data_IF_765559256228
#
_entry.id   IF_765559256228
#
_cell.length_a   1.000
_cell.length_b   1.000
_cell.length_c   1.000
_cell.angle_alpha   90.00
_cell.angle_beta   90.00
_cell.angle_gamma   90.00
#
_symmetry.space_group_name_H-M   'P 1'
#
loop_
_entity.id
_entity.type
_entity.pdbx_description
1 polymer ?
#
# COMPACT_ATOMS: atom_id res chain seq x y z
N UNK A 1 53.37 -25.91 -20.09
CA UNK A 1 52.72 -24.40 -20.25
C UNK A 1 52.05 -24.21 -21.00
N UNK A 2 50.43 -24.30 -20.80
CA UNK A 2 49.82 -23.32 -21.73
C UNK A 2 48.39 -23.83 -20.98
N UNK A 3 47.85 -22.45 -20.35
CA UNK A 3 46.60 -22.40 -19.36
C UNK A 3 45.33 -22.32 -20.53
N UNK A 4 44.46 -23.57 -20.17
CA UNK A 4 43.23 -23.41 -21.11
C UNK A 4 42.47 -22.32 -20.20
N UNK A 5 41.78 -21.48 -20.97
CA UNK A 5 40.63 -20.39 -20.55
C UNK A 5 39.66 -20.92 -20.29
N UNK A 6 39.18 -20.84 -18.90
CA UNK A 6 37.67 -21.43 -19.14
C UNK A 6 37.21 -20.44 -18.56
N UNK A 7 36.27 -20.00 -19.65
CA UNK A 7 35.35 -18.79 -19.81
C UNK A 7 34.10 -18.95 -19.27
N UNK A 8 34.17 -18.27 -17.81
CA UNK A 8 32.74 -18.79 -16.74
C UNK A 8 32.16 -17.87 -17.40
N UNK A 9 30.13 -18.37 -17.56
CA UNK A 9 29.36 -18.05 -18.23
C UNK A 9 28.90 -17.29 -16.53
N UNK A 10 28.95 -15.82 -16.57
CA UNK A 10 28.22 -15.37 -15.42
C UNK A 10 27.17 -15.34 -15.52
N UNK A 11 25.98 -16.19 -15.29
CA UNK A 11 24.95 -16.49 -15.18
C UNK A 11 24.16 -14.82 -14.30
N UNK A 12 24.02 -13.88 -14.36
CA UNK A 12 23.29 -13.21 -13.58
C UNK A 12 22.06 -13.03 -13.42
N UNK A 13 21.39 -14.01 -12.17
CA UNK A 13 20.23 -14.08 -12.02
C UNK A 13 19.97 -12.95 -11.50
N UNK A 14 19.16 -12.17 -12.26
CA UNK A 14 18.08 -10.94 -12.05
C UNK A 14 16.74 -11.79 -11.22
N UNK A 15 17.27 -11.88 -9.71
CA UNK A 15 16.35 -11.83 -9.17
C UNK A 15 14.82 -10.95 -9.46
N UNK A 16 13.94 -11.30 -10.14
CA UNK A 16 13.07 -10.51 -10.71
C UNK A 16 12.03 -10.53 -9.51
N UNK A 17 11.78 -10.01 -8.49
CA UNK A 17 11.09 -9.95 -7.27
C UNK A 17 9.94 -9.98 -7.72
N UNK A 18 9.65 -11.74 -8.01
CA UNK A 18 7.83 -12.37 -7.89
C UNK A 18 6.92 -11.59 -7.12
N UNK A 19 6.84 -10.58 -7.67
CA UNK A 19 5.33 -9.96 -6.68
C UNK A 19 3.90 -10.83 -6.75
N UNK A 20 3.99 -11.86 -5.68
CA UNK A 20 3.03 -13.24 -5.74
C UNK A 20 1.78 -12.43 -5.80
N UNK A 21 0.68 -12.89 -7.32
CA UNK A 21 -0.71 -12.49 -7.44
C UNK A 21 -1.38 -13.10 -6.61
N UNK A 22 -1.34 -13.92 -5.58
CA UNK A 22 -2.52 -14.79 -4.59
C UNK A 22 -3.50 -14.13 -4.21
N UNK A 23 -4.44 -14.35 -4.72
CA UNK A 23 -6.06 -13.98 -3.87
C UNK A 23 -5.84 -15.00 -2.87
N UNK A 24 -4.95 -15.51 -2.47
CA UNK A 24 -5.79 -16.33 -1.39
C UNK A 24 -5.08 -15.23 0.05
N UNK A 25 -5.85 -15.31 0.85
CA UNK A 25 -5.64 -14.95 2.47
C UNK A 25 -4.24 -15.46 3.02
N UNK A 26 -3.16 -14.93 3.10
CA UNK A 26 -2.45 -15.01 4.35
C UNK A 26 -2.72 -15.66 5.72
N UNK A 27 -3.96 -14.98 6.23
CA UNK A 27 -4.67 -15.52 7.08
C UNK A 27 -5.05 -16.53 7.44
N UNK A 28 -4.79 -17.95 7.92
CA UNK A 28 -5.60 -19.07 7.20
C UNK A 28 -6.37 -19.53 8.92
N UNK A 29 -6.30 -18.45 9.92
CA UNK A 29 -6.93 -19.20 11.00
C UNK A 29 -7.26 -17.63 11.23
N UNK A 30 -9.08 -17.91 11.83
CA UNK A 30 -9.45 -16.52 12.06
C UNK A 30 -9.26 -16.06 13.73
N UNK A 31 -8.45 -14.75 13.36
CA UNK A 31 -8.44 -14.29 15.30
C UNK A 31 -9.66 -14.00 15.90
N UNK A 32 -9.35 -13.71 17.10
CA UNK A 32 -10.59 -12.69 17.86
C UNK A 32 -10.43 -11.61 17.09
N UNK A 33 -11.86 -10.92 17.20
CA UNK A 33 -12.65 -9.41 16.24
C UNK A 33 -11.45 -8.48 17.44
N UNK A 34 -11.32 -7.36 16.78
CA UNK A 34 -10.98 -6.21 17.38
C UNK A 34 -10.52 -4.94 16.66
N UNK A 35 -10.59 -4.31 17.42
CA UNK A 35 -10.41 -2.27 16.79
C UNK A 35 -9.40 -2.26 16.28
N UNK A 36 -9.52 -1.47 14.97
CA UNK A 36 -7.85 -1.42 14.64
C UNK A 36 -7.89 0.00 14.37
N UNK A 37 -7.08 0.78 14.92
CA UNK A 37 -6.89 2.25 15.13
C UNK A 37 -5.42 2.40 14.10
N UNK A 38 -6.29 3.39 13.08
CA UNK A 38 -4.50 4.06 12.18
C UNK A 38 -5.28 5.69 12.23
N UNK A 39 -3.78 6.18 12.31
CA UNK A 39 -3.72 7.70 12.15
C UNK A 39 -2.96 8.05 10.95
N UNK A 40 -3.60 8.70 10.24
CA UNK A 40 -3.00 8.89 9.05
C UNK A 40 -2.74 10.74 9.18
N UNK A 41 -1.26 10.48 9.10
CA UNK A 41 -0.50 11.55 8.73
C UNK A 41 -0.08 12.55 7.37
N UNK A 42 0.12 13.72 7.58
CA UNK A 42 0.80 14.67 6.40
C UNK A 42 -0.60 14.83 5.59
N UNK A 43 -2.11 14.99 6.06
CA UNK A 43 -3.16 15.05 5.52
C UNK A 43 -2.82 16.93 5.40
N UNK A 44 -2.75 16.81 4.25
CA UNK A 44 -2.16 18.60 3.59
C UNK A 44 -3.61 19.71 3.26
N UNK A 45 -5.05 18.47 3.35
CA UNK A 45 -5.98 19.12 2.65
C UNK A 45 -7.05 18.49 3.35
N UNK A 46 -8.38 19.15 3.35
CA UNK A 46 -9.70 18.40 4.15
C UNK A 46 -10.33 18.54 2.76
N UNK A 47 -9.87 18.62 1.34
CA UNK A 47 -10.79 17.92 0.48
C UNK A 47 -10.92 16.89 0.32
N UNK A 48 -12.26 16.24 -0.61
CA UNK A 48 -12.59 15.01 -1.15
C UNK A 48 -12.61 14.67 0.32
N UNK A 49 -11.98 12.79 -0.02
CA UNK A 49 -11.91 11.94 0.86
C UNK A 49 -10.80 11.12 1.46
N UNK A 50 -10.51 10.31 1.99
CA UNK A 50 -9.27 9.27 2.83
C UNK A 50 -10.38 7.93 2.19
N UNK A 51 -9.40 7.28 0.71
CA UNK A 51 -9.83 6.00 0.83
C UNK A 51 -9.28 5.07 1.51
N UNK A 52 -9.18 4.29 2.75
CA UNK A 52 -8.56 3.52 3.52
C UNK A 52 -9.07 1.60 3.10
N UNK A 53 -8.03 1.13 2.61
CA UNK A 53 -8.09 -0.23 2.34
C UNK A 53 -7.31 -0.79 3.46
N UNK A 54 -7.65 -2.34 3.83
CA UNK A 54 -7.09 -3.40 4.09
C UNK A 54 -7.14 -4.66 3.54
N UNK A 55 -6.09 -5.41 3.26
CA UNK A 55 -5.71 -6.45 2.21
C UNK A 55 -5.02 -7.51 3.02
N UNK A 56 -5.38 -8.40 3.01
CA UNK A 56 -5.21 -9.78 3.34
C UNK A 56 -4.46 -10.58 2.34
N UNK A 57 -4.10 -10.44 1.11
CA UNK A 57 -3.71 -11.25 0.17
C UNK A 57 -3.12 -9.96 -1.07
N UNK A 58 -1.85 -10.57 -1.54
CA UNK A 58 -1.16 -9.92 -2.34
C UNK A 58 -1.87 -9.34 -3.80
N UNK A 59 -2.92 -10.40 -4.45
CA UNK A 59 -3.56 -10.30 -5.19
C UNK A 59 -4.68 -8.58 -5.18
N UNK A 60 -4.99 -8.55 -3.97
CA UNK A 60 -6.41 -7.53 -4.07
C UNK A 60 -5.24 -6.61 -3.48
N UNK A 61 -3.51 -6.27 -3.14
CA UNK A 61 -2.66 -4.85 -2.59
C UNK A 61 -2.16 -4.48 -3.88
N UNK A 62 -2.46 -5.25 -5.20
CA UNK A 62 -1.73 -5.06 -6.58
C UNK A 62 -2.62 -4.59 -7.45
N UNK A 63 -4.01 -4.17 -7.32
CA UNK A 63 -4.96 -4.19 -8.08
C UNK A 63 -3.92 -2.60 -8.83
N UNK A 64 -4.09 -2.92 -9.97
CA UNK A 64 -3.50 -1.86 -10.72
C UNK A 64 -4.42 -0.71 -11.64
N UNK A 65 -5.93 -0.87 -10.90
CA UNK A 65 -6.76 -0.35 -11.44
C UNK A 65 -7.71 0.91 -10.13
N UNK A 66 -7.70 1.74 -11.12
CA UNK A 66 -9.48 2.71 -10.33
C UNK A 66 -9.50 1.81 -9.30
N UNK A 67 -9.51 2.61 -7.78
CA UNK A 67 -10.25 2.26 -6.81
C UNK A 67 -11.82 2.43 -6.85
N UNK A 68 -12.39 2.97 -7.73
CA UNK A 68 -13.82 2.82 -8.39
C UNK A 68 -14.38 1.85 -8.96
N UNK A 69 -13.14 0.61 -9.86
CA UNK A 69 -13.46 -0.53 -10.61
C UNK A 69 -13.80 -1.50 -9.97
N UNK A 70 -15.57 -2.22 -10.26
CA UNK A 70 -16.14 -3.18 -9.77
C UNK A 70 -14.93 -4.63 -9.36
N UNK A 71 -13.71 -4.02 -9.84
CA UNK A 71 -13.27 -5.01 -9.96
C UNK A 71 -12.01 -5.06 -8.89
N UNK A 72 -12.31 -3.99 -8.35
CA UNK A 72 -10.93 -4.19 -7.11
C UNK A 72 -11.47 -4.80 -5.99
N UNK A 73 -10.55 -5.95 -5.40
CA UNK A 73 -10.85 -6.48 -4.54
C UNK A 73 -9.79 -5.66 -3.04
N UNK A 74 -10.60 -6.37 -2.38
CA UNK A 74 -9.67 -5.79 -0.71
C UNK A 74 -10.66 -6.48 0.34
N UNK A 75 -9.92 -6.53 1.38
CA UNK A 75 -10.78 -7.21 2.54
C UNK A 75 -11.50 -6.42 3.74
N UNK A 76 -10.97 -5.25 3.34
CA UNK A 76 -12.02 -4.35 4.33
C UNK A 76 -11.85 -2.86 3.17
N UNK A 77 -12.94 -1.81 3.06
CA UNK A 77 -12.56 -0.54 2.82
C UNK A 77 -13.53 0.18 3.57
N UNK A 78 -13.10 1.38 4.08
CA UNK A 78 -13.63 2.53 4.83
C UNK A 78 -13.36 3.87 4.05
N UNK A 79 -14.42 4.41 3.97
CA UNK A 79 -14.55 6.40 3.26
C UNK A 79 -14.31 7.09 4.24
N UNK A 80 -13.28 7.92 4.29
CA UNK A 80 -13.34 8.71 5.59
C UNK A 80 -13.26 10.18 5.13
N UNK A 81 -13.96 11.17 5.65
CA UNK A 81 -13.90 12.86 5.82
C UNK A 81 -12.14 13.14 6.25
N UNK A 82 -10.94 13.92 5.14
CA UNK A 82 -9.97 14.10 5.59
C UNK A 82 -10.02 15.46 7.20
N UNK A 83 -9.21 15.26 7.57
CA UNK A 83 -8.69 16.18 8.90
C UNK A 83 -7.42 16.42 9.09
N UNK A 84 -6.85 17.92 8.99
CA UNK A 84 -5.54 18.41 9.09
C UNK A 84 -4.63 18.33 10.29
N UNK A 85 -3.69 17.85 10.92
CA UNK A 85 -2.74 17.60 9.99
C UNK A 85 -3.22 15.92 10.18
N UNK A 86 -3.65 15.42 10.65
CA UNK A 86 -3.99 14.09 10.66
C UNK A 86 -5.20 13.55 10.71
N UNK A 87 -5.70 12.71 10.34
CA UNK A 87 -6.68 12.05 10.38
C UNK A 87 -7.03 10.50 10.65
N UNK A 88 -7.70 10.67 12.17
CA UNK A 88 -8.11 9.10 12.46
C UNK A 88 -8.87 8.24 12.10
N UNK A 89 -8.79 6.91 11.97
CA UNK A 89 -9.71 5.71 11.66
C UNK A 89 -9.96 4.84 12.21
N UNK A 90 -11.01 4.12 12.93
CA UNK A 90 -11.38 3.25 13.53
C UNK A 90 -12.23 2.33 12.24
N UNK A 91 -11.16 0.67 12.19
CA UNK A 91 -12.24 -0.16 11.23
C UNK A 91 -12.59 -1.30 12.81
N UNK A 92 -13.77 -1.48 13.01
CA UNK A 92 -14.44 -2.24 13.74
C UNK A 92 -14.37 -4.52 13.70
N UNK A 93 -14.45 -5.09 14.29
CA UNK A 93 -14.54 -6.24 14.10
C UNK A 93 -13.73 -6.81 12.90
N UNK A 94 -12.56 -6.27 13.00
CA UNK A 94 -11.03 -6.58 11.90
C UNK A 94 -10.87 -8.37 12.87
N UNK A 95 -11.09 -9.10 12.25
CA UNK A 95 -10.37 -10.80 12.78
C UNK A 95 -8.42 -10.14 12.85
N UNK A 96 -7.80 -10.49 14.32
CA UNK A 96 -6.50 -10.88 14.45
C UNK A 96 -5.92 -11.51 13.41
N UNK A 97 -4.61 -10.95 13.24
CA UNK A 97 -3.83 -11.59 11.92
C UNK A 97 -2.86 -9.91 11.14
N UNK A 98 -2.53 -10.67 10.30
CA UNK A 98 -1.67 -9.69 9.56
C UNK A 98 -2.36 -9.38 8.61
N UNK A 99 -1.76 -7.59 8.02
CA UNK A 99 -2.86 -7.58 6.80
C UNK A 99 -1.77 -6.01 6.61
N UNK A 100 -1.86 -5.76 4.77
CA UNK A 100 -1.20 -4.59 4.41
C UNK A 100 -2.58 -3.72 4.10
N UNK A 101 -1.93 -2.50 4.95
CA UNK A 101 -2.72 -1.43 4.78
C UNK A 101 -2.63 -0.55 3.14
N UNK A 102 -3.45 0.06 2.89
CA UNK A 102 -3.74 1.26 1.75
C UNK A 102 -4.16 2.29 1.98
N UNK A 103 -3.72 3.62 2.11
CA UNK A 103 -4.59 4.96 1.77
C UNK A 103 -4.37 6.09 0.64
N UNK A 104 -4.86 5.99 0.02
CA UNK A 104 -5.41 7.37 -1.04
C UNK A 104 -6.17 8.65 -0.33
N UNK A 105 -6.23 9.65 -0.77
CA UNK A 105 -6.36 10.77 -0.59
C UNK A 105 -7.07 11.22 -1.74
N UNK A 106 -7.82 10.94 -1.89
CA UNK A 106 -9.14 11.50 -2.85
C UNK A 106 -9.13 12.44 -3.62
N UNK A 107 -8.72 13.55 -3.77
CA UNK A 107 -9.42 15.03 -3.53
C UNK A 107 -10.35 15.64 -4.60
N UNK A 108 -10.96 14.59 -5.24
CA UNK A 108 -11.73 15.18 -5.85
C UNK A 108 -13.03 14.51 -5.95
N UNK A 109 -12.88 13.21 -5.37
CA UNK A 109 -14.04 12.52 -5.06
C UNK A 109 -14.18 11.39 -6.34
N UNK A 110 -13.59 11.34 -6.93
CA UNK A 110 -13.80 10.27 -8.37
C UNK A 110 -13.84 8.69 -8.05
N UNK A 111 -12.97 8.52 -6.82
CA UNK A 111 -13.10 7.25 -6.42
C UNK A 111 -11.38 6.47 -7.07
N UNK A 112 -10.74 7.55 -7.99
CA UNK A 112 -9.51 6.76 -8.73
C UNK A 112 -8.56 7.31 -8.16
N UNK A 113 -7.37 6.70 -8.37
CA UNK A 113 -6.08 7.26 -8.34
C UNK A 113 -5.70 8.06 -9.24
N UNK A 114 -6.06 9.21 -9.33
CA UNK A 114 -5.19 10.38 -10.30
C UNK A 114 -4.09 9.92 -10.62
N UNK A 115 -3.79 9.82 -12.31
CA UNK A 115 -2.34 9.62 -12.31
C UNK A 115 -2.17 10.63 -13.54
N UNK A 116 -0.39 11.17 -13.16
CA UNK A 116 -0.02 12.40 -13.93
C UNK A 116 -0.09 11.92 -15.18
N UNK A 117 -0.02 12.89 -15.93
CA UNK A 117 0.27 12.72 -17.79
C UNK A 117 1.48 12.94 -18.33
N UNK A 118 1.98 14.48 -18.34
CA UNK A 118 3.16 14.42 -18.86
C UNK A 118 3.86 15.54 -17.57
N UNK A 119 4.86 15.49 -17.53
CA UNK A 119 6.41 14.31 -17.83
C UNK A 119 6.57 13.16 -17.45
N UNK A 120 5.83 13.07 -16.26
CA UNK A 120 5.21 11.78 -15.04
C UNK A 120 4.25 10.63 -15.41
N UNK A 121 4.31 10.24 -17.00
CA UNK A 121 2.81 9.59 -17.17
C UNK A 121 2.65 8.35 -16.02
N UNK A 122 1.95 8.28 -15.77
CA UNK A 122 1.52 7.12 -14.89
C UNK A 122 1.20 6.75 -13.24
N UNK A 123 2.16 8.34 -12.84
CA UNK A 123 2.49 8.28 -11.48
C UNK A 123 1.16 8.64 -10.58
N UNK A 124 1.13 8.25 -9.50
CA UNK A 124 -0.11 8.95 -8.43
C UNK A 124 0.22 10.68 -8.59
N UNK A 125 -0.96 11.49 -8.85
CA UNK A 125 -0.75 12.71 -8.27
C UNK A 125 -1.38 13.10 -7.36
N UNK A 126 -2.00 12.15 -6.22
CA UNK A 126 -2.44 12.56 -5.30
C UNK A 126 -1.96 11.74 -4.05
N UNK A 127 -1.83 12.23 -3.26
CA UNK A 127 -1.50 11.79 -1.90
C UNK A 127 -1.88 10.42 -1.32
N UNK A 128 -0.68 9.26 -0.90
CA UNK A 128 -1.46 8.23 -0.92
C UNK A 128 -0.34 7.96 0.18
N UNK A 129 -0.62 6.43 0.70
CA UNK A 129 -0.21 6.29 2.22
C UNK A 129 0.33 4.11 2.26
N UNK A 130 0.87 3.90 2.64
CA UNK A 130 1.50 2.59 2.75
C UNK A 130 1.85 1.50 4.28
N UNK A 131 1.14 0.91 4.83
CA UNK A 131 1.49 0.51 5.92
C UNK A 131 3.33 -0.14 6.19
N UNK A 132 3.98 0.64 6.89
CA UNK A 132 5.61 -0.08 7.43
C UNK A 132 6.06 0.57 6.12
N UNK A 133 5.31 1.92 5.95
CA UNK A 133 6.02 2.75 5.32
C UNK A 133 6.50 2.36 4.00
N UNK A 134 6.19 1.19 2.99
CA UNK A 134 7.23 -0.04 2.17
C UNK A 134 6.78 0.80 0.97
N UNK A 135 7.70 1.85 1.21
CA UNK A 135 7.79 2.76 -0.40
C UNK A 135 9.67 1.93 -0.99
N UNK A 136 9.15 1.61 -2.36
CA UNK A 136 10.90 2.18 -2.73
C UNK A 136 10.46 2.73 -3.82
N UNK A 137 11.90 3.85 -4.39
CA UNK A 137 11.90 4.33 -5.17
C UNK A 137 11.75 3.94 -6.69
N UNK A 138 11.76 2.44 -6.46
CA UNK A 138 11.31 1.86 -8.04
C UNK A 138 10.49 1.01 -8.24
N UNK A 139 9.13 0.92 -6.75
CA UNK A 139 8.08 0.26 -7.23
C UNK A 139 7.26 0.54 -6.18
N UNK A 140 5.62 0.35 -6.21
CA UNK A 140 4.53 0.57 -4.94
C UNK A 140 4.80 -0.48 -3.71
N UNK A 141 6.31 -0.85 -3.49
CA UNK A 141 6.63 -1.32 -2.28
C UNK A 141 5.63 -3.05 -2.23
N UNK A 142 6.31 -3.99 -1.82
CA UNK A 142 6.03 -5.25 -2.05
C UNK A 142 4.80 -5.56 -0.76
N UNK A 143 3.62 -6.42 -1.05
CA UNK A 143 2.37 -6.91 -0.28
C UNK A 143 3.45 -7.31 1.15
N UNK A 144 4.70 -7.99 1.22
CA UNK A 144 5.04 -8.60 2.05
C UNK A 144 6.07 -7.48 3.16
N UNK A 145 5.94 -6.50 2.38
CA UNK A 145 7.01 -4.99 2.75
C UNK A 145 5.89 -4.29 4.05
N UNK A 146 4.96 -4.27 3.22
CA UNK A 146 3.45 -3.53 4.08
C UNK A 146 2.61 -4.32 5.19
N UNK A 147 3.15 -5.60 5.53
CA UNK A 147 2.74 -6.43 6.22
C UNK A 147 2.86 -5.86 7.57
N UNK A 148 1.59 -5.30 8.19
CA UNK A 148 1.50 -5.40 9.91
C UNK A 148 0.44 -6.12 10.59
N UNK A 149 1.32 -6.34 12.11
CA UNK A 149 0.40 -7.12 12.80
C UNK A 149 -0.82 -6.51 13.83
N UNK A 150 -2.19 -6.99 12.81
CA UNK A 150 -3.30 -6.64 14.41
C UNK A 150 -3.63 -7.40 14.93
N UNK A 151 -3.75 -6.85 16.34
CA UNK A 151 -3.64 -7.79 17.65
C UNK A 151 -4.83 -6.46 18.29
N UNK A 152 -5.46 -6.93 19.75
CA UNK A 152 -6.35 -6.81 20.99
C UNK A 152 -5.86 -5.57 21.10
N UNK A 153 -4.53 -5.03 21.45
CA UNK A 153 -3.74 -4.25 22.43
C UNK A 153 -2.67 -3.62 21.55
N UNK A 154 -3.01 -3.52 20.03
CA UNK A 154 -1.74 -3.13 19.11
C UNK A 154 -1.94 -1.57 18.95
N UNK A 155 -1.06 -1.02 19.14
CA UNK A 155 -0.74 0.55 19.37
C UNK A 155 -1.39 1.20 17.66
N UNK A 156 -1.94 2.26 17.62
CA UNK A 156 -2.37 2.60 16.44
C UNK A 156 -1.73 2.71 15.12
N UNK A 157 -1.92 2.34 14.21
CA UNK A 157 -1.07 2.22 12.87
C UNK A 157 -0.79 3.44 12.25
N UNK A 158 0.22 3.85 11.96
CA UNK A 158 0.70 5.41 11.60
C UNK A 158 1.31 5.07 10.17
N UNK A 159 0.11 5.58 9.17
CA UNK A 159 0.38 5.79 7.43
C UNK A 159 0.50 7.50 7.56
N UNK A 160 1.42 7.26 6.55
CA UNK A 160 2.26 8.85 6.11
C UNK A 160 1.76 9.12 4.63
N UNK A 161 1.03 9.99 4.18
CA UNK A 161 0.47 10.36 2.86
C UNK A 161 1.90 11.65 2.43
N UNK A 162 2.08 10.38 1.20
CA UNK A 162 3.26 11.44 0.22
C UNK A 162 2.91 11.56 -0.88
N UNK A 163 3.09 12.54 -2.28
CA UNK A 163 3.52 12.54 -3.60
C UNK A 163 4.24 11.59 -4.14
N UNK A 164 4.00 11.00 -5.03
CA UNK A 164 5.00 10.34 -5.37
C UNK A 164 6.39 11.21 -5.90
N UNK A 165 6.40 12.39 -5.93
CA UNK A 165 7.27 12.93 -5.86
C UNK A 165 8.13 13.35 -4.70
N UNK A 166 7.62 13.60 -4.24
CA UNK A 166 7.80 13.74 -2.53
C UNK A 166 8.57 12.77 -1.98
N UNK A 167 8.06 11.87 -2.41
CA UNK A 167 8.64 10.14 -2.19
C UNK A 167 10.59 10.35 -2.64
N UNK A 168 10.05 10.71 -4.21
CA UNK A 168 11.60 9.86 -5.07
C UNK A 168 12.07 10.79 -4.95
N UNK A 169 11.91 12.39 -4.65
CA UNK A 169 13.13 13.24 -4.94
C UNK A 169 13.28 14.31 -3.39
N UNK A 170 12.49 13.48 -2.34
CA UNK A 170 12.49 14.36 -0.70
C UNK A 170 12.09 15.68 -0.91
N UNK A 171 11.40 16.13 0.12
CA UNK A 171 10.84 17.66 0.33
C UNK A 171 12.15 18.14 0.60
#
# INVERSE_FOLDING_TARGET
MNKKVLLSSLICVLLAGCSSTSNMSINKVKGAPTDVRIVVNHVESTEGQLLVYLHDNAGSYYSDDNYSASSIKYFHRIVVKPSIPATEVVLTDIPAGKYAISVVHDKDSDGTLDRMVFPFIGMPSEPYGLSNDAYSALSKGSFEDALVDITAQAQPIEIKLATHLSKTFGG
#
